data_IF_454831644259
#
_entry.id   IF_454831644259
#
_cell.length_a   1.000
_cell.length_b   1.000
_cell.length_c   1.000
_cell.angle_alpha   90.00
_cell.angle_beta   90.00
_cell.angle_gamma   90.00
#
_symmetry.space_group_name_H-M   'P 1'
#
loop_
_entity.id
_entity.type
_entity.pdbx_description
1 polymer ?
#
# COMPACT_ATOMS: atom_id res chain seq x y z
N UNK A 1 -19.34 -13.97 12.40
CA UNK A 1 -18.54 -13.99 11.59
C UNK A 1 -17.38 -13.28 12.06
N UNK A 2 -15.97 -13.53 11.27
CA UNK A 2 -14.85 -13.08 12.11
C UNK A 2 -14.29 -12.84 10.07
N UNK A 3 -13.79 -11.54 9.92
CA UNK A 3 -13.42 -10.97 9.13
C UNK A 3 -12.07 -11.11 9.71
N UNK A 4 -11.01 -11.73 8.53
CA UNK A 4 -9.36 -11.56 8.97
C UNK A 4 -8.62 -10.78 7.96
N UNK A 5 -7.95 -9.88 8.06
CA UNK A 5 -7.38 -9.41 6.77
C UNK A 5 -5.63 -9.18 7.40
N UNK A 6 -4.83 -10.23 6.92
CA UNK A 6 -3.39 -9.57 7.32
C UNK A 6 -3.09 -8.92 5.79
N UNK A 7 -1.46 -8.79 6.06
CA UNK A 7 -0.67 -8.13 5.30
C UNK A 7 -0.81 -9.05 4.06
N UNK A 8 -0.48 -8.47 3.30
CA UNK A 8 -0.10 -8.90 1.68
C UNK A 8 0.38 -10.61 1.56
N UNK A 9 0.02 -11.73 1.36
CA UNK A 9 0.20 -12.94 1.62
C UNK A 9 1.80 -13.48 0.76
N UNK A 10 2.08 -12.35 0.05
CA UNK A 10 3.21 -12.60 -1.22
C UNK A 10 4.97 -12.20 -0.25
N UNK A 11 4.19 -11.06 0.84
CA UNK A 11 5.22 -10.65 1.49
C UNK A 11 5.55 -11.18 2.91
N UNK A 12 4.63 -11.94 3.42
CA UNK A 12 4.65 -12.26 4.86
C UNK A 12 3.86 -13.86 4.52
N UNK A 13 4.29 -14.58 5.61
CA UNK A 13 3.71 -16.14 5.85
C UNK A 13 2.23 -15.74 7.07
N UNK A 14 2.21 -14.34 7.55
CA UNK A 14 1.03 -14.48 7.91
C UNK A 14 -0.32 -14.83 7.31
N UNK A 15 -0.96 -14.80 6.13
CA UNK A 15 -1.76 -15.34 5.65
C UNK A 15 -1.71 -16.32 5.34
N UNK A 16 -0.83 -17.37 5.23
CA UNK A 16 -0.82 -18.73 5.13
C UNK A 16 -1.12 -19.60 6.48
N UNK A 17 -0.48 -18.73 7.36
CA UNK A 17 -0.43 -19.24 8.87
C UNK A 17 -1.68 -19.11 9.89
N UNK A 18 -2.43 -18.03 8.86
CA UNK A 18 -3.83 -17.90 9.50
C UNK A 18 -4.93 -19.03 8.50
N UNK A 19 -4.47 -19.10 7.60
CA UNK A 19 -5.29 -20.34 6.41
C UNK A 19 -5.21 -21.60 7.40
N UNK A 20 -3.82 -22.26 7.64
CA UNK A 20 -3.56 -23.19 8.66
C UNK A 20 -4.24 -23.45 9.64
N UNK A 21 -4.45 -21.64 10.57
CA UNK A 21 -4.92 -22.16 11.40
C UNK A 21 -6.45 -21.93 11.67
N UNK A 22 -6.98 -21.36 10.57
CA UNK A 22 -8.48 -22.04 10.24
C UNK A 22 -8.74 -23.58 10.30
N UNK A 23 -7.78 -24.31 9.04
CA UNK A 23 -7.95 -25.58 8.99
C UNK A 23 -8.13 -26.67 10.46
N UNK A 24 -7.13 -26.16 11.22
CA UNK A 24 -6.71 -26.58 12.52
C UNK A 24 -8.16 -26.24 13.23
N UNK A 25 -8.29 -25.45 13.51
CA UNK A 25 -9.65 -25.04 14.46
C UNK A 25 -11.00 -25.98 13.70
N UNK A 26 -11.42 -26.09 12.47
CA UNK A 26 -12.00 -26.66 12.03
C UNK A 26 -12.29 -28.51 12.34
N UNK A 27 -10.88 -29.06 12.22
CA UNK A 27 -10.71 -30.05 13.02
C UNK A 27 -10.58 -30.21 14.26
N UNK A 28 -10.36 -29.55 15.46
CA UNK A 28 -10.06 -29.78 16.40
C UNK A 28 -11.31 -29.49 17.06
N UNK A 29 -12.44 -28.09 16.98
CA UNK A 29 -13.71 -28.23 17.45
C UNK A 29 -14.66 -27.95 16.14
N UNK A 30 -15.25 -29.22 15.35
CA UNK A 30 -15.99 -29.44 14.32
C UNK A 30 -17.29 -29.05 14.42
N UNK A 31 -17.79 -28.83 16.15
CA UNK A 31 -18.92 -28.14 16.39
C UNK A 31 -19.18 -26.92 16.50
N UNK A 32 -18.14 -26.00 16.21
CA UNK A 32 -18.13 -24.25 15.77
C UNK A 32 -18.99 -24.12 14.79
N UNK A 33 -19.41 -23.01 14.60
CA UNK A 33 -20.47 -22.25 14.02
C UNK A 33 -19.65 -21.20 13.01
N UNK A 34 -18.59 -20.76 13.41
CA UNK A 34 -17.85 -19.48 13.17
C UNK A 34 -17.32 -19.54 11.53
N UNK A 35 -18.25 -18.84 11.08
CA UNK A 35 -17.94 -18.31 9.27
C UNK A 35 -16.23 -17.91 9.58
N UNK A 36 -14.97 -17.94 8.83
CA UNK A 36 -13.73 -17.05 9.15
C UNK A 36 -13.40 -16.65 7.47
N UNK A 37 -13.51 -15.41 7.29
CA UNK A 37 -13.15 -14.66 5.82
C UNK A 37 -11.88 -14.19 6.24
N UNK A 38 -10.69 -15.09 5.43
CA UNK A 38 -9.60 -14.39 5.32
C UNK A 38 -9.51 -13.95 3.26
N UNK A 39 -8.99 -12.67 3.62
CA UNK A 39 -9.35 -11.89 2.76
C UNK A 39 -6.97 -11.38 2.96
N UNK A 40 -6.83 -11.48 1.66
CA UNK A 40 -5.46 -11.22 1.09
C UNK A 40 -5.64 -9.39 0.29
N UNK A 41 -5.38 -8.32 1.15
CA UNK A 41 -5.29 -7.28 0.52
C UNK A 41 -4.51 -6.47 -0.59
N UNK A 42 -3.38 -7.36 -1.03
CA UNK A 42 -2.43 -7.17 -1.51
C UNK A 42 -1.62 -6.20 -1.25
N UNK A 43 -1.63 -5.88 -0.50
CA UNK A 43 -0.49 -4.29 0.05
C UNK A 43 -0.45 -4.36 1.56
N UNK A 44 -0.05 -3.21 2.26
CA UNK A 44 0.41 -3.17 3.68
C UNK A 44 -0.02 -2.03 4.35
N UNK A 45 0.42 -1.99 5.46
CA UNK A 45 -0.19 -1.04 6.28
C UNK A 45 -1.58 0.22 6.05
N UNK A 46 -1.60 1.21 6.72
CA UNK A 46 -2.79 2.06 6.84
C UNK A 46 -3.33 1.91 5.41
N UNK A 47 -2.42 1.77 3.94
CA UNK A 47 -3.58 1.48 2.49
C UNK A 47 -4.66 0.57 2.78
N UNK A 48 -4.37 -0.55 3.20
CA UNK A 48 -5.80 -1.67 3.57
C UNK A 48 -6.55 -1.30 5.13
N UNK A 49 -5.88 -0.48 5.26
CA UNK A 49 -6.24 -0.18 7.01
C UNK A 49 -7.85 0.95 7.09
N UNK A 50 -7.65 2.06 6.26
CA UNK A 50 -8.24 2.67 5.87
C UNK A 50 -9.66 2.23 5.29
N UNK A 51 -9.61 1.55 4.16
CA UNK A 51 -10.95 0.58 3.87
C UNK A 51 -11.51 -0.59 4.44
N UNK A 52 -10.71 -0.67 5.80
CA UNK A 52 -11.17 -2.24 6.38
C UNK A 52 -11.93 -1.18 7.68
N UNK A 53 -11.77 0.21 7.99
CA UNK A 53 -12.13 0.84 9.21
C UNK A 53 -13.54 0.97 8.09
N UNK A 54 -13.86 1.54 6.99
CA UNK A 54 -14.73 2.07 6.33
C UNK A 54 -15.47 0.63 6.06
N UNK A 55 -15.75 -0.37 5.47
CA UNK A 55 -15.86 -2.06 5.65
C UNK A 55 -16.57 -2.16 7.26
N UNK A 56 -15.96 -1.99 8.08
CA UNK A 56 -15.94 -2.11 9.47
C UNK A 56 -17.58 -1.11 10.35
N UNK A 57 -17.87 0.40 9.58
CA UNK A 57 -18.61 1.16 9.83
C UNK A 57 -19.52 0.49 8.72
N UNK A 58 -19.78 0.42 7.32
CA UNK A 58 -20.63 -0.20 7.20
C UNK A 58 -21.19 -1.80 7.26
N UNK A 59 -20.94 -2.43 7.81
CA UNK A 59 -20.95 -3.75 8.64
C UNK A 59 -22.30 -3.07 9.73
N UNK A 60 -20.98 -2.18 10.53
CA UNK A 60 -22.15 -1.66 12.28
C UNK A 60 -23.61 -1.07 11.14
N UNK A 61 -23.59 -0.57 9.99
CA UNK A 61 -24.68 0.21 9.61
C UNK A 61 -25.61 -0.79 9.12
N UNK A 62 -25.67 -2.14 9.33
CA UNK A 62 -26.42 -3.07 8.94
C UNK A 62 -26.25 -3.53 7.08
N UNK A 63 -25.08 -3.24 6.59
CA UNK A 63 -24.84 -3.78 5.36
C UNK A 63 -24.09 -5.30 5.66
N UNK A 64 -24.58 -5.67 4.09
CA UNK A 64 -24.36 -7.44 4.14
C UNK A 64 -22.90 -7.82 4.08
N UNK A 65 -22.49 -8.61 4.48
CA UNK A 65 -21.03 -9.26 4.28
C UNK A 65 -20.66 -9.28 3.93
N UNK A 66 -20.92 -10.23 2.47
CA UNK A 66 -20.40 -11.05 0.96
C UNK A 66 -20.47 -9.07 -0.01
N UNK A 67 -21.08 -8.23 0.28
CA UNK A 67 -20.76 -6.72 -0.30
C UNK A 67 -19.87 -6.32 0.21
N UNK A 68 -19.74 -5.63 1.32
CA UNK A 68 -18.56 -4.95 2.00
C UNK A 68 -16.98 -6.06 1.71
N UNK A 69 -17.11 -7.13 1.58
CA UNK A 69 -16.30 -8.02 1.40
C UNK A 69 -15.70 -7.34 -0.40
N UNK A 70 -16.68 -7.73 -1.08
CA UNK A 70 -16.29 -7.43 -2.38
C UNK A 70 -15.95 -6.14 -2.78
N UNK A 71 -16.70 -5.40 -2.38
CA UNK A 71 -15.97 -3.78 -2.36
C UNK A 71 -14.46 -3.85 -1.68
N UNK A 72 -14.35 -4.29 -0.81
CA UNK A 72 -12.98 -4.04 -0.49
C UNK A 72 -12.09 -4.45 -1.31
N UNK A 73 -12.14 -5.93 -1.99
CA UNK A 73 -11.39 -6.70 -2.41
C UNK A 73 -10.89 -5.63 -4.04
N UNK A 74 -12.14 -5.37 -4.47
CA UNK A 74 -12.16 -4.54 -5.72
C UNK A 74 -11.11 -3.38 -5.17
N UNK A 75 -11.11 -2.76 -4.50
CA UNK A 75 -10.53 -1.67 -4.06
C UNK A 75 -9.06 -2.02 -4.15
N UNK A 76 -9.06 -2.80 -3.18
CA UNK A 76 -6.94 -3.66 -3.10
C UNK A 76 -7.07 -3.96 -4.40
N UNK A 77 -8.14 -4.49 -5.56
CA UNK A 77 -7.09 -5.33 -6.58
C UNK A 77 -6.50 -4.03 -7.52
N UNK A 78 -7.26 -2.75 -7.33
CA UNK A 78 -6.74 -1.40 -8.07
C UNK A 78 -5.92 -0.69 -7.28
N UNK A 79 -5.63 -1.12 -6.00
CA UNK A 79 -4.49 -0.20 -5.60
C UNK A 79 -3.20 -0.38 -5.63
N UNK A 80 -2.64 1.30 -5.87
CA UNK A 80 -1.41 1.09 -6.62
C UNK A 80 -0.19 2.12 -5.54
N UNK A 81 0.55 1.86 -4.90
CA UNK A 81 1.88 2.72 -4.18
C UNK A 81 3.06 2.84 -5.21
N UNK A 82 3.16 4.40 -5.26
CA UNK A 82 4.48 4.84 -6.12
C UNK A 82 5.43 5.56 -3.98
N UNK A 83 6.50 4.63 -4.54
CA UNK A 83 7.31 5.36 -3.24
C UNK A 83 8.68 5.96 -4.08
N UNK A 84 9.10 6.78 -3.09
CA UNK A 84 9.76 8.10 -3.47
C UNK A 84 10.99 7.79 -2.04
N UNK A 85 11.92 7.12 -2.48
CA UNK A 85 12.59 6.71 -1.29
C UNK A 85 14.28 7.88 -1.49
N UNK A 86 14.24 8.46 -0.92
CA UNK A 86 15.96 9.60 -0.18
C UNK A 86 16.98 8.93 -0.27
N UNK A 87 16.93 7.14 0.41
CA UNK A 87 17.69 6.08 0.56
C UNK A 87 17.54 5.20 0.38
N UNK A 88 18.62 3.84 -0.52
CA UNK A 88 18.05 2.41 -0.96
C UNK A 88 18.80 1.61 0.21
N UNK A 89 19.56 2.17 1.48
CA UNK A 89 20.71 1.63 2.14
C UNK A 89 19.65 0.50 3.10
N UNK A 90 18.02 0.80 3.73
CA UNK A 90 17.47 0.22 4.44
C UNK A 90 16.76 -0.77 3.61
N UNK A 91 16.13 -0.01 2.24
CA UNK A 91 15.38 -0.83 1.88
C UNK A 91 16.41 -2.30 0.87
N UNK A 92 17.49 -2.11 0.74
CA UNK A 92 18.09 -3.04 0.04
C UNK A 92 18.65 -4.23 0.99
N UNK A 93 18.89 -3.83 2.50
CA UNK A 93 19.26 -4.44 3.60
C UNK A 93 17.77 -5.57 4.06
N UNK A 94 16.52 -4.97 3.83
CA UNK A 94 15.32 -6.01 4.09
C UNK A 94 15.23 -6.90 3.52
N UNK A 95 15.18 -6.62 1.90
CA UNK A 95 15.21 -7.93 0.78
C UNK A 95 13.85 -8.05 0.57
N UNK A 96 12.96 -7.07 1.11
CA UNK A 96 11.32 -7.23 0.93
C UNK A 96 11.13 -5.90 -0.51
N UNK A 97 11.97 -5.28 -0.74
CA UNK A 97 11.83 -4.51 -1.91
C UNK A 97 12.86 -4.53 -2.92
N UNK A 98 12.63 -5.45 -3.58
CA UNK A 98 13.11 -6.34 -5.01
C UNK A 98 13.76 -5.07 -5.46
N UNK A 99 12.64 -3.99 -6.06
CA UNK A 99 13.16 -3.21 -7.18
C UNK A 99 14.63 -2.07 -6.08
N UNK A 100 14.95 -2.06 -5.10
CA UNK A 100 15.75 -1.70 -4.95
C UNK A 100 17.17 -2.14 -4.70
N UNK A 101 17.22 -3.51 -4.84
CA UNK A 101 18.13 -4.36 -5.61
C UNK A 101 19.10 -4.06 -6.62
N UNK A 102 17.69 -3.65 -7.89
CA UNK A 102 18.00 -3.51 -9.41
C UNK A 102 18.82 -2.01 -9.24
N UNK A 103 18.65 -1.11 -9.00
CA UNK A 103 19.66 0.00 -8.37
C UNK A 103 20.98 -0.05 -8.23
N UNK A 104 21.55 -0.44 -9.30
CA UNK A 104 23.03 -1.03 -9.35
C UNK A 104 24.23 0.60 -8.66
N UNK A 105 24.48 0.81 -7.32
CA UNK A 105 25.37 1.83 -7.08
C UNK A 105 24.47 3.00 -6.65
N UNK A 106 24.84 3.62 -5.22
CA UNK A 106 24.58 5.05 -5.19
C UNK A 106 25.06 5.89 -5.74
N UNK A 107 24.72 6.01 -6.99
CA UNK A 107 24.80 7.57 -7.70
C UNK A 107 24.32 8.81 -7.29
N UNK A 108 25.76 9.75 -6.87
CA UNK A 108 25.25 10.51 -6.00
C UNK A 108 24.57 11.49 -6.54
N UNK A 109 23.26 11.31 -5.64
CA UNK A 109 21.58 12.13 -6.04
C UNK A 109 21.20 11.65 -6.80
N UNK A 110 21.33 10.34 -7.19
CA UNK A 110 20.58 9.49 -8.34
C UNK A 110 19.06 8.77 -6.99
N UNK A 111 17.74 9.19 -7.22
CA UNK A 111 17.06 8.52 -6.42
C UNK A 111 15.98 7.72 -7.83
N UNK A 112 15.54 6.63 -7.38
CA UNK A 112 14.26 5.75 -7.94
C UNK A 112 13.16 6.22 -7.84
N UNK A 113 11.84 6.04 -8.77
CA UNK A 113 10.61 6.01 -8.33
C UNK A 113 10.36 4.70 -8.54
N UNK A 114 9.67 4.50 -7.90
CA UNK A 114 9.41 2.60 -7.25
C UNK A 114 8.40 2.95 -7.25
N UNK A 115 7.29 1.64 -8.18
CA UNK A 115 5.93 0.86 -7.69
C UNK A 115 6.17 -0.08 -7.44
N UNK A 116 5.00 -0.08 -6.13
CA UNK A 116 4.37 -1.35 -5.35
C UNK A 116 3.29 -1.74 -5.87
N UNK A 117 2.72 -2.68 -6.75
CA UNK A 117 1.87 -3.26 -7.11
C UNK A 117 1.70 -5.06 -6.76
N UNK A 118 0.38 -5.15 -5.57
CA UNK A 118 -0.25 -6.60 -5.21
C UNK A 118 1.66 -6.89 -4.84
N UNK A 119 2.31 -6.73 -4.18
CA UNK A 119 3.62 -7.24 -3.64
C UNK A 119 4.53 -7.05 -4.34
N UNK A 120 4.34 -6.54 -5.53
CA UNK A 120 5.75 -6.48 -6.62
C UNK A 120 5.92 -4.92 -6.68
N UNK A 121 7.35 -5.05 -6.71
CA UNK A 121 8.07 -3.66 -6.76
C UNK A 121 8.96 -3.40 -8.38
N UNK A 122 8.69 -2.53 -8.85
CA UNK A 122 9.20 -1.96 -10.08
C UNK A 122 9.78 -0.72 -10.10
N UNK A 123 10.96 -0.49 -10.47
CA UNK A 123 11.90 1.07 -10.87
C UNK A 123 11.29 1.38 -11.99
N UNK A 124 9.61 2.52 -12.08
CA UNK A 124 9.51 2.98 -12.82
C UNK A 124 10.23 4.23 -13.21
N UNK A 125 11.16 4.51 -12.68
CA UNK A 125 12.07 6.08 -12.96
C UNK A 125 13.58 6.14 -12.27
N UNK A 126 14.15 7.01 -13.08
CA UNK A 126 15.06 7.02 -11.99
C UNK A 126 15.23 9.13 -11.79
N UNK A 127 15.37 9.97 -11.21
CA UNK A 127 15.68 11.23 -11.01
C UNK A 127 16.58 11.70 -10.24
N UNK A 128 17.70 12.79 -10.45
CA UNK A 128 18.63 13.22 -9.99
C UNK A 128 18.24 14.97 -9.62
N UNK A 129 18.82 14.49 -7.92
CA UNK A 129 18.22 15.80 -7.19
C UNK A 129 17.26 15.27 -6.31
N UNK A 130 17.07 15.12 -4.84
CA UNK A 130 16.12 15.52 -4.44
C UNK A 130 14.88 16.25 -4.30
N UNK A 131 15.15 17.44 -5.35
CA UNK A 131 13.95 18.25 -5.60
C UNK A 131 13.02 17.76 -6.61
N UNK A 132 13.50 16.67 -7.17
CA UNK A 132 12.97 15.96 -8.40
C UNK A 132 12.09 14.50 -8.24
N UNK A 133 12.26 14.29 -6.54
CA UNK A 133 11.27 13.33 -6.43
C UNK A 133 9.75 13.23 -6.56
N UNK A 134 9.40 14.58 -5.62
CA UNK A 134 7.95 14.82 -5.67
C UNK A 134 7.39 15.07 -6.86
N UNK A 135 7.81 15.43 -7.68
CA UNK A 135 7.36 15.88 -9.22
C UNK A 135 7.16 14.84 -9.56
N UNK A 136 8.05 14.15 -9.85
CA UNK A 136 8.15 12.62 -10.52
C UNK A 136 7.19 11.37 -10.15
N UNK A 137 7.00 11.78 -8.37
CA UNK A 137 6.18 10.53 -8.23
C UNK A 137 4.27 11.52 -8.68
N UNK A 138 4.12 12.28 -8.89
CA UNK A 138 2.87 13.28 -8.64
C UNK A 138 2.73 12.64 -10.52
N UNK A 139 3.69 13.38 -11.13
CA UNK A 139 3.49 12.80 -12.28
C UNK A 139 3.37 11.80 -13.10
N UNK A 140 4.24 10.52 -12.26
CA UNK A 140 3.90 8.66 -12.71
C UNK A 140 2.38 8.77 -12.08
N UNK A 141 1.62 9.18 -11.07
CA UNK A 141 0.31 8.78 -10.68
C UNK A 141 -0.63 9.42 -11.42
N UNK A 142 -0.87 10.57 -12.07
CA UNK A 142 -1.44 11.49 -13.44
C UNK A 142 -1.59 10.43 -14.43
N UNK A 143 -0.12 9.88 -14.85
CA UNK A 143 -0.21 8.94 -15.98
C UNK A 143 -0.76 7.72 -15.83
N UNK A 144 -0.70 7.30 -14.81
CA UNK A 144 -0.92 5.64 -14.30
C UNK A 144 -2.38 5.52 -13.97
N UNK A 145 -3.02 6.61 -12.78
CA UNK A 145 -4.67 6.51 -12.64
C UNK A 145 -5.35 7.77 -13.97
N UNK A 146 -4.60 7.88 -15.09
CA UNK A 146 -5.57 8.78 -15.99
C UNK A 146 -7.04 9.16 -15.74
N UNK A 147 -7.84 8.78 -16.01
CA UNK A 147 -9.08 9.47 -15.76
C UNK A 147 -10.16 8.09 -15.08
N UNK A 148 -9.66 7.81 -14.39
CA UNK A 148 -9.92 7.13 -13.14
C UNK A 148 -11.69 7.48 -12.26
N UNK A 149 -12.61 7.39 -12.51
CA UNK A 149 -13.95 8.26 -12.11
C UNK A 149 -13.89 7.96 -10.02
N UNK A 150 -13.43 6.71 -9.76
CA UNK A 150 -13.47 7.06 -8.13
C UNK A 150 -12.21 7.09 -7.23
N UNK A 151 -11.16 7.95 -8.37
CA UNK A 151 -9.70 8.25 -8.48
C UNK A 151 -9.58 8.69 -6.26
N UNK A 152 -8.98 7.86 -5.35
CA UNK A 152 -8.76 8.54 -4.38
C UNK A 152 -7.35 7.98 -3.91
N UNK A 153 -6.69 9.21 -2.83
CA UNK A 153 -5.53 8.44 -2.95
C UNK A 153 -5.25 9.27 -1.56
N UNK A 154 -3.80 8.53 -0.90
CA UNK A 154 -3.30 9.05 0.58
C UNK A 154 -1.92 8.97 0.23
N UNK A 155 -1.31 9.35 1.75
CA UNK A 155 0.38 10.49 1.72
C UNK A 155 0.46 9.27 2.85
N UNK A 156 1.77 8.42 2.53
CA UNK A 156 2.53 8.00 3.41
C UNK A 156 3.74 8.72 3.72
N UNK A 157 4.59 8.55 4.76
CA UNK A 157 5.55 9.24 4.90
C UNK A 157 6.57 8.48 6.19
N UNK A 158 7.55 8.47 6.20
CA UNK A 158 8.33 8.11 7.33
C UNK A 158 9.19 9.58 8.09
N UNK A 159 7.98 10.51 8.36
CA UNK A 159 8.11 11.62 9.21
C UNK A 159 9.29 12.84 8.75
N UNK A 160 9.56 12.66 7.56
CA UNK A 160 9.98 13.47 6.70
C UNK A 160 9.68 15.16 6.13
N UNK A 161 10.14 16.27 5.82
CA UNK A 161 9.11 17.30 5.44
C UNK A 161 9.12 17.10 4.39
N UNK A 162 9.40 16.33 3.64
CA UNK A 162 9.38 16.65 2.11
C UNK A 162 7.61 16.05 2.12
N UNK A 163 7.35 15.38 3.45
CA UNK A 163 5.84 14.65 3.00
C UNK A 163 4.50 16.24 2.79
N UNK A 164 5.03 17.07 3.12
CA UNK A 164 4.16 18.71 2.72
C UNK A 164 4.57 19.04 1.73
N UNK A 165 5.44 18.89 0.91
CA UNK A 165 5.63 19.02 -0.45
C UNK A 165 4.85 17.94 -1.41
N UNK A 166 4.45 16.86 -0.86
CA UNK A 166 3.69 16.31 -1.25
C UNK A 166 2.56 16.26 -1.40
N UNK A 167 2.11 16.33 -0.48
CA UNK A 167 0.49 17.13 -0.26
C UNK A 167 0.19 18.38 -0.92
N UNK A 168 0.94 19.24 -1.23
CA UNK A 168 0.57 20.52 -1.47
C UNK A 168 0.72 20.41 -2.94
N UNK A 169 1.93 19.27 -3.76
CA UNK A 169 1.77 18.81 -5.33
C UNK A 169 1.07 18.25 -5.38
N UNK A 170 0.14 17.20 -4.91
CA UNK A 170 -0.76 16.25 -4.78
C UNK A 170 -2.22 16.98 -5.08
N UNK A 171 -2.53 17.94 -3.85
CA UNK A 171 -3.85 18.91 -3.93
C UNK A 171 -3.91 19.79 -4.98
N UNK A 172 -2.37 20.34 -5.23
CA UNK A 172 -2.33 20.87 -7.09
C UNK A 172 -2.96 20.08 -8.26
N UNK A 173 -2.57 18.97 -7.88
CA UNK A 173 -2.46 18.01 -9.09
C UNK A 173 -3.73 17.64 -9.42
N UNK A 174 -4.25 17.36 -8.40
CA UNK A 174 -5.71 16.05 -8.36
C UNK A 174 -6.67 17.14 -7.56
N UNK A 175 -6.28 18.30 -7.26
CA UNK A 175 -7.93 19.09 -7.16
C UNK A 175 -8.47 18.76 -5.70
N UNK A 176 -8.22 17.85 -4.99
CA UNK A 176 -9.14 17.64 -3.86
C UNK A 176 -7.55 16.90 -3.05
N UNK A 177 -7.87 16.87 -1.04
CA UNK A 177 -7.19 16.78 -0.04
C UNK A 177 -6.69 14.77 -0.23
N UNK A 178 -6.05 14.17 0.10
CA UNK A 178 -6.11 12.93 0.45
C UNK A 178 -6.83 12.69 1.31
N UNK A 179 -7.24 11.48 1.26
CA UNK A 179 -8.38 10.93 2.64
C UNK A 179 -7.42 10.67 3.24
N UNK A 180 -6.15 10.48 3.88
CA UNK A 180 -5.20 10.64 5.01
C UNK A 180 -3.88 10.90 4.84
N UNK A 181 -3.12 11.70 5.32
CA UNK A 181 -1.78 11.74 5.73
C UNK A 181 -1.64 10.79 6.47
N UNK A 182 -0.40 9.87 6.22
CA UNK A 182 0.23 8.93 7.80
C UNK A 182 1.39 8.31 7.59
N UNK A 183 1.98 8.15 8.92
CA UNK A 183 3.04 7.82 8.97
C UNK A 183 3.28 6.12 9.15
N UNK A 184 4.44 6.18 8.72
CA UNK A 184 4.64 4.38 7.91
C UNK A 184 4.84 3.95 9.63
N UNK A 185 4.00 3.06 9.93
CA UNK A 185 4.27 2.10 10.98
C UNK A 185 6.29 1.86 11.21
N UNK A 186 6.53 1.34 12.04
CA UNK A 186 8.06 0.47 12.41
C UNK A 186 8.33 -0.40 11.50
N UNK A 187 7.10 -1.03 11.22
CA UNK A 187 7.54 -2.61 10.99
C UNK A 187 8.01 -2.09 9.28
N UNK A 188 7.03 -1.36 8.39
CA UNK A 188 7.17 -0.83 7.40
C UNK A 188 8.41 -0.32 7.00
N UNK A 189 8.55 0.80 7.92
CA UNK A 189 10.19 1.96 7.86
C UNK A 189 11.11 1.14 8.07
N UNK A 190 11.11 -0.16 8.83
CA UNK A 190 12.14 -0.85 8.91
C UNK A 190 12.91 -1.54 7.55
N UNK A 191 12.17 -1.81 6.74
CA UNK A 191 11.46 -2.17 5.26
C UNK A 191 12.24 -0.78 4.51
N UNK A 192 11.25 0.02 4.48
CA UNK A 192 11.60 1.09 3.49
C UNK A 192 12.73 2.57 3.66
N UNK A 193 13.39 1.60 5.32
CA UNK A 193 13.94 3.10 5.76
C UNK A 193 13.62 4.29 5.93
N UNK A 194 14.06 5.34 6.74
CA UNK A 194 13.28 6.76 7.54
C UNK A 194 13.43 7.75 6.95
N UNK A 195 13.84 7.09 5.66
CA UNK A 195 13.54 8.26 4.33
C UNK A 195 13.03 8.35 3.05
N UNK A 196 11.10 7.94 3.57
CA UNK A 196 10.48 7.11 2.21
C UNK A 196 8.88 8.37 2.35
N UNK A 197 8.94 8.47 0.92
CA UNK A 197 7.48 9.10 0.72
C UNK A 197 6.99 7.91 0.13
N UNK A 198 5.62 7.74 0.60
CA UNK A 198 4.31 6.63 -0.48
C UNK A 198 3.25 7.65 -1.02
N UNK A 199 2.82 7.51 -2.36
CA UNK A 199 1.49 8.07 -2.77
C UNK A 199 0.93 6.90 -3.05
N UNK A 200 0.10 6.79 -2.32
CA UNK A 200 -0.97 5.53 -2.49
C UNK A 200 -2.67 6.27 -3.53
N UNK A 201 -3.13 5.30 -4.10
CA UNK A 201 -4.35 5.57 -5.12
C UNK A 201 -5.04 4.78 -5.76
N UNK A 202 -6.43 4.98 -5.80
CA UNK A 202 -6.96 3.69 -6.73
C UNK A 202 -6.82 3.79 -7.98
N UNK A 203 -6.04 2.80 -8.43
CA UNK A 203 -6.10 2.71 -10.06
C UNK A 203 -7.06 2.16 -10.75
N UNK A 204 -6.58 1.79 -12.28
CA UNK A 204 -7.80 1.14 -12.82
C UNK A 204 -7.78 -0.24 -12.55
N UNK A 205 -8.85 -1.00 -12.70
CA UNK A 205 -8.95 -2.44 -12.80
C UNK A 205 -7.77 -3.20 -13.76
N UNK A 206 -7.51 -4.18 -12.98
CA UNK A 206 -6.46 -4.97 -13.30
C UNK A 206 -6.84 -6.29 -13.73
N UNK A 207 -6.78 -6.40 -15.16
CA UNK A 207 -7.27 -8.29 -15.35
C UNK A 207 -6.25 -9.20 -15.15
#
# INVERSE_FOLDING_TARGET
>A
DVIHVPINKSGSSTYNNAVMAQGMLREERPEHHLKIHLIDPHTYSMVFGWYLCEMARKLRNGAEIPMVIHEFEDKMNRMEIILGPYSLKQMKKSGRISAAAAVMGELMGIRPIITLIDGKTKVEGKVRGDDKVVPAMVELCKKRAGDVEDFDYMIGHTNIPQAAELEKACKKAFGKDPLTTFTLGGVVSANTGPDTLALVYVGHARD
#
